data_IF_569234591792
#
_entry.id   IF_569234591792
#
_cell.length_a   1.000
_cell.length_b   1.000
_cell.length_c   1.000
_cell.angle_alpha   90.00
_cell.angle_beta   90.00
_cell.angle_gamma   90.00
#
_symmetry.space_group_name_H-M   'P 1'
#
loop_
_entity.id
_entity.type
_entity.pdbx_description
1 polymer ?
#
# COMPACT_ATOMS: atom_id res chain seq x y z
N UNK A 1 22.67 16.84 -18.20
CA UNK A 1 21.64 15.80 -18.30
C UNK A 1 20.57 15.92 -17.58
N UNK A 2 19.63 16.64 -18.42
CA UNK A 2 18.10 16.78 -17.33
C UNK A 2 17.47 15.69 -17.27
N UNK A 3 17.35 14.56 -16.24
CA UNK A 3 16.35 13.46 -15.36
C UNK A 3 15.20 13.91 -16.70
N UNK A 4 14.27 13.05 -16.77
CA UNK A 4 13.09 13.24 -17.26
C UNK A 4 12.35 12.75 -15.96
N UNK A 5 12.57 14.01 -15.12
CA UNK A 5 11.67 13.48 -14.17
C UNK A 5 10.16 12.91 -13.96
N UNK A 6 9.68 13.13 -14.85
CA UNK A 6 8.04 12.66 -14.88
C UNK A 6 8.36 11.33 -15.27
N UNK A 7 9.11 10.37 -15.87
CA UNK A 7 8.98 9.22 -16.45
C UNK A 7 9.46 8.31 -14.97
N UNK A 8 9.97 8.89 -14.01
CA UNK A 8 10.77 8.11 -13.02
C UNK A 8 9.87 8.72 -11.64
N UNK A 9 8.71 9.51 -11.62
CA UNK A 9 7.67 9.49 -10.60
C UNK A 9 6.24 8.80 -11.00
N UNK A 10 6.52 8.52 -12.59
CA UNK A 10 5.35 8.29 -12.87
C UNK A 10 5.99 5.99 -12.49
N UNK A 11 6.78 5.61 -12.79
CA UNK A 11 7.27 4.89 -12.35
C UNK A 11 7.35 4.41 -10.61
N UNK A 12 7.36 5.10 -10.42
CA UNK A 12 7.52 5.20 -8.70
C UNK A 12 5.88 5.10 -8.11
N UNK A 13 5.20 5.65 -8.55
CA UNK A 13 3.67 5.50 -8.74
C UNK A 13 3.01 4.20 -8.62
N UNK A 14 3.22 3.37 -9.72
CA UNK A 14 2.67 2.34 -10.01
C UNK A 14 3.59 1.39 -9.32
N UNK A 15 4.75 1.31 -8.84
CA UNK A 15 5.36 0.46 -7.63
C UNK A 15 4.93 0.73 -6.83
N UNK A 16 4.48 1.74 -5.91
CA UNK A 16 4.25 2.33 -4.96
C UNK A 16 2.31 1.43 -5.11
N UNK A 17 1.64 1.92 -5.87
CA UNK A 17 0.52 1.41 -6.11
C UNK A 17 0.77 -0.46 -6.26
N UNK A 18 1.49 -1.15 -7.10
CA UNK A 18 1.68 -2.42 -6.86
C UNK A 18 1.72 -2.74 -5.58
N UNK A 19 2.91 -2.27 -4.51
CA UNK A 19 3.07 -2.80 -3.45
C UNK A 19 1.73 -2.98 -2.25
N UNK A 20 1.20 -1.57 -2.63
CA UNK A 20 -0.43 -1.74 -1.64
C UNK A 20 -1.23 -2.48 -2.21
N UNK A 21 -1.27 -2.86 -3.25
CA UNK A 21 -2.11 -3.73 -3.86
C UNK A 21 -2.05 -4.95 -3.49
N UNK A 22 -0.84 -5.22 -3.70
CA UNK A 22 -0.19 -6.32 -3.09
C UNK A 22 -0.52 -6.86 -1.24
N UNK A 23 -0.44 -6.12 -1.01
CA UNK A 23 -0.83 -5.78 0.59
C UNK A 23 -2.45 -6.45 1.17
N UNK A 24 -2.82 -5.84 0.12
CA UNK A 24 -4.75 -5.50 0.44
C UNK A 24 -5.13 -7.46 -0.30
N UNK A 25 -4.31 -7.64 -1.39
CA UNK A 25 -4.91 -9.17 -2.16
C UNK A 25 -4.59 -9.88 -1.07
N UNK A 26 -3.44 -10.05 -0.50
CA UNK A 26 -2.91 -10.80 0.26
C UNK A 26 -3.58 -10.63 1.76
N UNK A 27 -4.29 -9.79 2.24
CA UNK A 27 -4.90 -9.67 3.67
C UNK A 27 -4.13 -10.15 4.50
N UNK A 28 -4.26 -11.74 4.50
CA UNK A 28 -4.91 -12.62 5.52
C UNK A 28 -3.59 -12.73 5.86
N UNK A 29 -2.63 -12.45 5.24
CA UNK A 29 -0.98 -13.15 5.19
C UNK A 29 -0.21 -12.00 5.60
N UNK A 30 -0.49 -10.40 5.81
CA UNK A 30 -0.35 -9.68 5.88
C UNK A 30 -0.38 -8.67 6.96
N UNK A 31 -1.82 -8.51 7.31
CA UNK A 31 -2.47 -7.73 8.60
C UNK A 31 -3.03 -8.84 9.04
N UNK A 32 -2.50 -9.13 10.60
CA UNK A 32 -2.54 -9.48 11.65
C UNK A 32 -4.26 -9.81 12.14
N UNK A 33 -4.61 -10.52 13.03
CA UNK A 33 -6.21 -10.49 13.35
C UNK A 33 -7.15 -9.30 14.23
N UNK A 34 -5.76 -8.39 14.55
CA UNK A 34 -6.41 -7.01 15.03
C UNK A 34 -5.95 -6.03 13.96
N UNK A 35 -5.99 -6.34 12.65
CA UNK A 35 -5.59 -5.50 11.77
C UNK A 35 -4.58 -4.20 11.28
N UNK A 36 -3.34 -5.27 12.07
CA UNK A 36 -2.27 -4.28 11.85
C UNK A 36 -1.34 -5.54 11.07
N UNK A 37 -0.16 -4.43 10.14
CA UNK A 37 0.57 -5.32 9.55
C UNK A 37 1.89 -6.48 10.27
N UNK A 38 1.71 -7.19 9.94
CA UNK A 38 2.65 -8.14 10.59
C UNK A 38 4.05 -7.71 10.58
N UNK A 39 5.38 -8.55 10.11
CA UNK A 39 6.58 -8.80 10.32
C UNK A 39 6.76 -8.46 8.81
N UNK A 40 5.74 -9.52 8.03
CA UNK A 40 6.25 -9.48 6.91
C UNK A 40 5.15 -8.67 6.00
N UNK A 41 4.42 -8.11 6.38
CA UNK A 41 3.58 -6.51 5.63
C UNK A 41 4.27 -5.22 5.68
N UNK A 42 5.00 -5.29 7.11
CA UNK A 42 5.97 -4.12 7.27
C UNK A 42 7.56 -4.47 6.53
N UNK A 43 7.67 -5.36 6.06
CA UNK A 43 8.84 -5.68 5.03
C UNK A 43 8.53 -5.53 3.73
N UNK A 44 7.49 -5.57 3.11
CA UNK A 44 7.12 -5.29 1.86
C UNK A 44 6.88 -3.69 1.94
N UNK A 45 5.92 -3.20 2.62
CA UNK A 45 5.75 -1.71 2.93
C UNK A 45 6.47 -0.84 3.21
N UNK A 46 8.27 -1.26 4.03
CA UNK A 46 9.22 -0.40 3.87
C UNK A 46 9.88 -0.23 2.50
N UNK A 47 9.29 -1.34 1.63
CA UNK A 47 10.11 -0.93 0.42
C UNK A 47 9.26 0.42 -0.41
N UNK A 48 7.94 0.93 0.18
CA UNK A 48 7.71 2.25 -0.33
C UNK A 48 8.39 3.72 -0.38
N UNK A 49 9.63 3.26 0.71
CA UNK A 49 10.53 4.67 1.13
C UNK A 49 11.15 5.18 0.16
N UNK A 50 12.19 3.94 -0.74
CA UNK A 50 12.93 4.02 -1.86
C UNK A 50 11.89 5.00 -2.95
N UNK A 51 10.49 4.75 -3.35
CA UNK A 51 10.13 5.22 -4.70
C UNK A 51 9.23 6.50 -3.68
N UNK A 52 9.04 6.90 -2.54
CA UNK A 52 8.78 8.07 -2.45
C UNK A 52 9.82 9.55 -2.34
N UNK A 53 10.99 8.89 -2.17
CA UNK A 53 12.23 9.65 -2.37
C UNK A 53 12.17 10.21 -4.00
N UNK A 54 11.97 9.22 -5.04
CA UNK A 54 12.03 9.66 -6.48
C UNK A 54 10.46 10.35 -6.87
N UNK A 55 9.26 10.21 -6.03
CA UNK A 55 8.25 11.15 -5.88
C UNK A 55 8.41 12.61 -5.41
N UNK A 56 9.09 13.14 -4.30
CA UNK A 56 9.25 14.48 -4.25
C UNK A 56 7.38 14.92 -3.31
N UNK A 57 6.73 13.77 -3.22
CA UNK A 57 5.58 14.25 -2.61
C UNK A 57 5.49 14.32 -1.25
N UNK A 58 5.20 15.53 -1.49
CA UNK A 58 5.37 15.83 0.51
C UNK A 58 4.15 14.91 1.45
N UNK A 59 3.24 15.01 1.05
CA UNK A 59 1.42 14.70 1.63
C UNK A 59 1.76 13.03 1.99
N UNK A 60 2.36 12.29 0.48
CA UNK A 60 2.40 10.93 0.48
C UNK A 60 3.40 10.40 1.89
N UNK A 61 4.54 11.51 2.01
CA UNK A 61 5.26 10.98 2.84
C UNK A 61 5.19 11.50 4.05
N UNK A 62 4.08 12.73 4.52
CA UNK A 62 3.16 12.63 5.69
C UNK A 62 2.63 11.09 6.43
N UNK A 63 1.23 10.60 5.32
CA UNK A 63 1.15 9.71 5.14
C UNK A 63 1.74 8.36 5.45
N UNK A 64 2.59 8.19 4.67
CA UNK A 64 3.70 6.77 5.11
C UNK A 64 4.37 6.56 6.16
N UNK A 65 4.57 8.30 6.83
CA UNK A 65 5.38 7.77 8.39
C UNK A 65 4.62 7.81 9.52
N UNK A 66 3.25 8.41 9.31
CA UNK A 66 2.16 8.21 9.84
C UNK A 66 2.09 6.79 9.77
N UNK A 67 1.71 5.96 8.85
CA UNK A 67 1.39 4.41 8.84
C UNK A 67 2.69 3.07 9.39
N UNK A 68 4.17 4.14 9.39
CA UNK A 68 5.11 3.15 9.97
C UNK A 68 5.12 3.37 11.76
N UNK A 69 4.65 4.59 11.92
CA UNK A 69 4.65 4.63 13.34
C UNK A 69 3.37 3.89 13.55
N UNK A 70 1.99 3.65 13.19
CA UNK A 70 0.74 3.36 13.39
C UNK A 70 0.55 2.44 12.68
N UNK A 71 0.92 1.39 11.95
CA UNK A 71 0.79 -0.16 10.54
C UNK A 71 -0.49 -0.54 11.01
N UNK A 72 -1.39 -0.06 11.37
CA UNK A 72 -2.97 -0.23 11.78
C UNK A 72 -3.27 -0.12 9.90
N UNK A 73 -4.48 -0.77 9.46
CA UNK A 73 -5.50 -1.01 8.69
C UNK A 73 -5.64 0.05 7.94
N UNK A 74 -5.99 1.47 8.91
CA UNK A 74 -6.44 2.55 8.40
C UNK A 74 -5.71 3.97 8.23
N UNK A 75 -4.35 3.67 8.90
CA UNK A 75 -3.20 4.15 8.52
C UNK A 75 -2.94 3.77 7.20
N UNK A 76 -2.80 2.83 6.65
CA UNK A 76 -2.21 1.90 5.60
C UNK A 76 -3.13 2.61 4.70
N UNK A 77 -4.75 2.25 4.70
CA UNK A 77 -5.11 2.60 3.68
C UNK A 77 -5.63 4.22 3.48
N UNK A 78 -5.47 4.87 4.37
CA UNK A 78 -5.46 6.27 4.69
C UNK A 78 -3.94 6.80 3.68
N UNK A 79 -2.95 6.44 3.20
CA UNK A 79 -1.73 6.18 2.18
C UNK A 79 -1.91 5.93 0.99
N UNK A 80 -2.43 4.48 1.27
CA UNK A 80 -2.88 3.84 -0.28
C UNK A 80 -4.02 4.71 -1.19
N UNK A 81 -4.85 5.41 -0.45
CA UNK A 81 -6.12 6.18 -1.01
C UNK A 81 -5.38 6.98 -1.63
N UNK A 82 -4.09 7.76 -1.92
CA UNK A 82 -3.47 8.19 -2.78
C UNK A 82 -2.63 7.75 -4.18
N UNK A 83 -2.65 6.65 -3.85
CA UNK A 83 -1.84 5.61 -5.17
C UNK A 83 -3.01 4.59 -6.07
N UNK A 84 -4.09 4.31 -5.54
CA UNK A 84 -5.20 3.03 -5.37
C UNK A 84 -6.59 4.08 -5.91
N UNK A 85 -7.52 3.69 -6.83
CA UNK A 85 -8.78 4.38 -6.96
C UNK A 85 -9.08 3.31 -6.80
N UNK A 86 -10.73 3.43 -6.32
CA UNK A 86 -11.95 2.63 -5.84
C UNK A 86 -11.07 1.42 -4.64
N UNK A 87 -10.46 1.80 -3.43
CA UNK A 87 -9.99 1.10 -2.93
C UNK A 87 -10.94 0.05 -1.98
N UNK A 88 -11.84 1.06 -1.61
CA UNK A 88 -12.96 0.03 -0.96
C UNK A 88 -13.66 -0.83 -1.31
N UNK A 89 -14.22 -0.65 -2.90
CA UNK A 89 -14.60 -2.03 -3.62
C UNK A 89 -13.30 -3.01 -3.99
N UNK A 90 -12.02 -2.39 -3.80
CA UNK A 90 -10.88 -3.57 -4.32
C UNK A 90 -10.75 -4.52 -2.61
N UNK A 91 -11.03 -3.71 -1.73
CA UNK A 91 -10.88 -4.38 -0.07
C UNK A 91 -12.19 -5.27 -0.10
N UNK A 92 -13.24 -5.17 -0.19
CA UNK A 92 -14.50 -5.98 -0.71
C UNK A 92 -14.19 -7.09 -1.01
N UNK A 93 -13.85 -6.92 -2.30
CA UNK A 93 -13.36 -8.38 -3.04
C UNK A 93 -12.50 -8.77 -2.62
N UNK A 94 -11.38 -8.11 -2.00
CA UNK A 94 -9.52 -8.83 -1.54
C UNK A 94 -9.95 -9.78 0.00
N UNK A 95 -11.13 -9.36 0.70
CA UNK A 95 -11.47 -9.33 1.80
C UNK A 95 -12.67 -10.75 1.86
N UNK A 96 -13.43 -10.13 1.34
CA UNK A 96 -14.64 -11.11 1.03
C UNK A 96 -14.59 -12.30 -0.28
N UNK A 97 -13.91 -11.96 -1.12
CA UNK A 97 -13.95 -12.91 -1.99
C UNK A 97 -12.94 -14.29 -2.01
N UNK A 98 -11.97 -14.07 -1.10
CA UNK A 98 -11.32 -15.23 0.05
C UNK A 98 -12.45 -15.96 0.37
N UNK A 99 -13.37 -15.16 1.12
CA UNK A 99 -14.71 -16.24 1.86
C UNK A 99 -15.25 -16.78 0.83
N UNK A 100 -15.94 -16.64 -0.07
CA UNK A 100 -16.32 -17.23 -1.39
C UNK A 100 -15.84 -18.16 -1.57
N UNK A 101 -14.13 -18.50 -2.24
CA UNK A 101 -12.70 -19.28 -2.67
C UNK A 101 -13.18 -20.62 -1.64
N UNK A 102 -13.36 -20.57 -0.17
CA UNK A 102 -12.87 -21.80 0.41
C UNK A 102 -14.70 -22.32 0.63
N UNK A 103 -15.64 -22.26 0.13
CA UNK A 103 -16.87 -22.59 0.07
C UNK A 103 -17.26 -23.56 -1.45
N UNK A 104 -16.13 -24.23 -1.80
CA UNK A 104 -16.11 -24.87 -3.41
C UNK A 104 -15.24 -25.84 -3.49
#
# INVERSE_FOLDING_TARGET
MKMIKGASSEVARKEIASIVDNLFKYYYDFFSNNEVLNSDGIRLYKRISYYLYLLDDKLAISYYKESLRDPSLENVLKFSNLFLNDLDDKLKIYIYGEFYKIKK
#
